data_IF_859158058288
#
_entry.id   IF_859158058288
#
_cell.length_a   1.000
_cell.length_b   1.000
_cell.length_c   1.000
_cell.angle_alpha   90.00
_cell.angle_beta   90.00
_cell.angle_gamma   90.00
#
_symmetry.space_group_name_H-M   'P 1'
#
loop_
_entity.id
_entity.type
_entity.pdbx_description
1 polymer ?
#
# COMPACT_ATOMS: atom_id res chain seq x y z
N UNK A 1 -11.57 -18.99 -24.88
CA UNK A 1 -11.01 -17.93 -25.51
C UNK A 1 -11.28 -16.80 -25.32
N UNK A 2 -10.39 -15.82 -24.89
CA UNK A 2 -10.87 -14.30 -24.63
C UNK A 2 -11.52 -13.49 -26.11
N UNK A 3 -12.29 -12.66 -25.61
CA UNK A 3 -13.38 -12.00 -27.10
C UNK A 3 -12.12 -11.05 -27.71
N UNK A 4 -12.60 -10.81 -29.02
CA UNK A 4 -11.28 -9.69 -29.91
C UNK A 4 -11.40 -8.72 -29.38
N UNK A 5 -12.51 -7.84 -28.41
CA UNK A 5 -12.27 -6.61 -28.35
C UNK A 5 -11.74 -6.54 -26.64
N UNK A 6 -11.82 -7.77 -25.63
CA UNK A 6 -11.45 -7.86 -24.86
C UNK A 6 -9.87 -7.68 -25.00
N UNK A 7 -9.01 -8.69 -25.93
CA UNK A 7 -7.97 -8.77 -26.46
C UNK A 7 -7.25 -7.35 -26.84
N UNK A 8 -8.11 -6.46 -27.84
CA UNK A 8 -7.76 -5.32 -28.38
C UNK A 8 -7.72 -4.28 -27.10
N UNK A 9 -8.66 -4.32 -26.07
CA UNK A 9 -8.57 -3.36 -25.07
C UNK A 9 -7.45 -3.78 -24.28
N UNK A 10 -6.40 -4.77 -24.05
CA UNK A 10 -5.28 -5.35 -23.20
C UNK A 10 -4.29 -4.38 -24.11
N UNK A 11 -4.07 -5.03 -25.11
CA UNK A 11 -3.04 -4.84 -26.41
C UNK A 11 -3.24 -2.62 -26.35
N UNK A 12 -3.96 -2.29 -26.29
CA UNK A 12 -3.65 -1.03 -26.06
C UNK A 12 -3.58 -0.09 -24.78
N UNK A 13 -3.83 -0.93 -23.74
CA UNK A 13 -3.32 -0.33 -22.55
C UNK A 13 -2.16 -1.75 -22.23
N UNK A 14 -1.66 -2.25 -22.94
CA UNK A 14 -0.24 -2.56 -22.09
C UNK A 14 1.12 -1.84 -23.42
N UNK A 15 0.86 -0.81 -24.06
CA UNK A 15 1.79 -0.13 -24.57
C UNK A 15 3.13 0.07 -23.97
N UNK A 16 4.47 -0.32 -24.54
CA UNK A 16 5.59 -0.28 -23.96
C UNK A 16 5.85 1.36 -23.80
N UNK A 17 5.35 2.28 -24.61
CA UNK A 17 5.40 3.89 -24.81
C UNK A 17 4.28 4.25 -23.79
N UNK A 18 4.34 4.77 -22.13
CA UNK A 18 3.29 5.62 -21.74
C UNK A 18 2.24 6.51 -22.40
N UNK A 19 3.18 7.09 -23.31
CA UNK A 19 2.02 7.83 -23.83
C UNK A 19 1.50 7.13 -25.20
N UNK A 20 1.70 6.02 -25.68
CA UNK A 20 0.37 5.19 -27.04
C UNK A 20 -0.60 4.71 -25.90
N UNK A 21 -0.74 4.70 -24.46
CA UNK A 21 -0.87 3.54 -23.70
C UNK A 21 -2.33 4.01 -23.77
N UNK A 22 -3.73 3.69 -23.74
CA UNK A 22 -5.10 4.04 -23.69
C UNK A 22 -5.47 4.29 -22.09
N UNK A 23 -5.97 5.38 -22.05
CA UNK A 23 -5.95 5.86 -20.72
C UNK A 23 -5.00 6.75 -19.88
N UNK A 24 -3.74 6.79 -20.54
CA UNK A 24 -2.74 7.45 -20.10
C UNK A 24 -2.69 8.86 -19.59
N UNK A 25 -4.19 9.55 -20.16
CA UNK A 25 -4.17 11.36 -19.99
C UNK A 25 -6.20 10.96 -20.26
N UNK A 26 -6.41 12.40 -19.83
CA UNK A 26 -7.89 12.81 -19.85
C UNK A 26 -8.79 12.23 -21.28
N UNK A 27 -7.65 12.64 -22.06
CA UNK A 27 -8.31 12.49 -23.79
C UNK A 27 -8.71 11.41 -23.66
N UNK A 28 -7.49 10.21 -23.46
CA UNK A 28 -7.33 8.92 -23.80
C UNK A 28 -8.14 8.26 -22.74
N UNK A 29 -8.58 8.57 -22.01
CA UNK A 29 -9.69 8.14 -20.67
C UNK A 29 -11.00 8.37 -21.84
N UNK A 30 -11.12 9.54 -21.83
CA UNK A 30 -12.94 9.32 -23.07
C UNK A 30 -12.65 8.38 -24.45
N UNK A 31 -11.74 8.36 -24.55
CA UNK A 31 -11.37 6.65 -25.67
C UNK A 31 -11.53 5.61 -25.14
N UNK A 32 -11.08 5.56 -24.02
CA UNK A 32 -11.12 3.81 -23.42
C UNK A 32 -12.68 3.70 -22.74
N UNK A 33 -13.54 4.80 -22.53
CA UNK A 33 -15.10 4.82 -22.42
C UNK A 33 -15.79 4.89 -23.86
N UNK A 34 -14.99 4.76 -24.75
CA UNK A 34 -16.02 4.92 -26.03
C UNK A 34 -15.35 3.21 -26.53
N UNK A 35 -14.24 2.71 -26.43
CA UNK A 35 -14.06 1.38 -26.84
C UNK A 35 -15.28 0.29 -26.42
N UNK A 36 -15.06 -0.25 -27.63
CA UNK A 36 -16.31 -1.69 -27.83
C UNK A 36 -16.31 -2.78 -26.89
N UNK A 37 -15.17 -2.72 -25.73
CA UNK A 37 -15.62 -3.96 -25.13
C UNK A 37 -16.07 -3.60 -23.57
N UNK A 38 -16.59 -2.09 -23.81
CA UNK A 38 -17.60 -1.42 -23.14
C UNK A 38 -18.52 -1.05 -23.56
N UNK A 39 -19.16 -1.54 -24.62
CA UNK A 39 -20.66 -1.53 -25.66
C UNK A 39 -21.66 -1.64 -24.53
N UNK A 40 -22.55 -1.03 -24.40
CA UNK A 40 -23.72 -0.56 -23.49
C UNK A 40 -23.17 -0.36 -21.75
N UNK A 41 -21.98 0.10 -21.62
CA UNK A 41 -21.93 0.47 -20.23
C UNK A 41 -22.12 1.92 -20.16
N UNK A 42 -23.22 2.48 -19.63
CA UNK A 42 -23.11 3.50 -19.59
C UNK A 42 -22.77 4.41 -18.00
N UNK A 43 -21.33 4.71 -18.75
CA UNK A 43 -20.45 5.85 -17.75
C UNK A 43 -21.21 6.87 -17.23
N UNK A 44 -22.23 7.61 -17.41
CA UNK A 44 -22.64 8.78 -16.34
C UNK A 44 -23.86 8.01 -15.71
N UNK A 45 -24.02 6.39 -15.38
CA UNK A 45 -24.89 5.85 -14.33
C UNK A 45 -23.85 5.26 -13.40
N UNK A 46 -22.85 4.80 -13.75
CA UNK A 46 -21.57 3.96 -12.72
C UNK A 46 -20.91 5.01 -12.06
N UNK A 47 -20.81 6.25 -12.91
CA UNK A 47 -20.42 7.70 -12.31
C UNK A 47 -20.98 8.14 -11.27
N UNK A 48 -22.06 8.03 -10.88
CA UNK A 48 -23.15 8.02 -9.37
C UNK A 48 -22.98 7.87 -8.30
N UNK A 49 -22.89 8.63 -7.15
CA UNK A 49 -22.22 8.17 -5.63
C UNK A 49 -23.15 7.00 -5.82
N UNK A 50 -24.97 7.46 -5.52
CA UNK A 50 -25.43 6.06 -5.69
C UNK A 50 -25.38 4.92 -6.63
N UNK A 51 -24.36 4.75 -7.23
CA UNK A 51 -24.29 3.29 -7.93
C UNK A 51 -23.55 2.37 -6.83
N UNK A 52 -24.70 1.23 -6.51
CA UNK A 52 -23.82 0.50 -5.86
C UNK A 52 -23.58 -0.57 -6.82
N UNK A 53 -23.04 -0.51 -7.97
CA UNK A 53 -21.95 -1.62 -8.66
C UNK A 53 -22.35 -2.71 -9.13
N UNK A 54 -21.46 -3.58 -9.69
CA UNK A 54 -21.73 -5.13 -9.95
C UNK A 54 -22.31 -5.61 -8.53
N UNK A 55 -22.27 -4.99 -7.44
CA UNK A 55 -22.17 -5.81 -6.19
C UNK A 55 -23.55 -6.21 -6.29
N UNK A 56 -24.47 -5.02 -6.07
CA UNK A 56 -26.10 -5.32 -6.05
C UNK A 56 -26.28 -6.58 -6.61
N UNK A 57 -25.94 -6.84 -8.23
CA UNK A 57 -26.65 -7.64 -9.39
C UNK A 57 -25.66 -8.77 -8.51
N UNK A 58 -24.87 -8.99 -8.07
CA UNK A 58 -24.21 -10.07 -7.76
C UNK A 58 -24.80 -10.87 -6.99
N UNK A 59 -25.23 -9.85 -5.77
CA UNK A 59 -25.78 -10.34 -4.47
C UNK A 59 -27.20 -10.82 -4.83
N UNK A 60 -28.07 -10.04 -5.61
CA UNK A 60 -29.50 -10.94 -6.27
C UNK A 60 -29.49 -11.88 -6.88
N UNK A 61 -28.20 -12.28 -7.61
CA UNK A 61 -27.73 -13.33 -8.16
C UNK A 61 -27.46 -14.69 -7.68
N UNK A 62 -26.91 -14.00 -6.48
CA UNK A 62 -26.67 -15.31 -5.43
C UNK A 62 -27.60 -15.56 -4.13
N UNK A 63 -28.21 -14.94 -3.80
CA UNK A 63 -29.69 -15.00 -3.56
C UNK A 63 -30.50 -16.25 -3.86
N UNK A 64 -30.65 -16.34 -5.44
CA UNK A 64 -31.08 -16.97 -6.02
C UNK A 64 -30.67 -18.58 -6.16
N UNK A 65 -29.51 -19.01 -5.63
CA UNK A 65 -28.70 -20.17 -6.02
C UNK A 65 -29.46 -20.84 -4.45
N UNK A 66 -29.51 -21.94 -4.78
CA UNK A 66 -29.87 -22.86 -3.39
C UNK A 66 -28.66 -23.26 -2.54
N UNK A 67 -28.89 -22.71 -1.21
CA UNK A 67 -27.97 -23.28 0.00
C UNK A 67 -26.68 -21.79 -0.24
N UNK A 68 -27.50 -20.83 -0.93
CA UNK A 68 -26.58 -19.17 -0.41
C UNK A 68 -26.74 -18.67 1.18
N UNK A 69 -25.89 -18.71 1.84
CA UNK A 69 -25.87 -18.10 3.40
C UNK A 69 -25.33 -16.68 3.24
N UNK A 70 -26.75 -15.78 3.58
CA UNK A 70 -25.92 -14.24 3.52
C UNK A 70 -24.36 -13.82 4.49
N UNK A 71 -24.44 -14.53 5.58
CA UNK A 71 -23.68 -14.41 6.71
C UNK A 71 -21.89 -14.77 6.32
N UNK A 72 -21.66 -15.24 5.46
CA UNK A 72 -20.48 -15.89 4.40
C UNK A 72 -19.51 -14.98 3.99
N UNK A 73 -20.21 -14.04 3.14
CA UNK A 73 -19.02 -12.81 2.39
C UNK A 73 -19.38 -11.56 2.51
N UNK A 74 -18.70 -11.32 3.36
CA UNK A 74 -18.68 -10.11 3.42
C UNK A 74 -17.74 -9.43 2.88
N UNK A 75 -17.91 -8.58 1.78
CA UNK A 75 -17.06 -8.11 0.75
C UNK A 75 -16.83 -6.12 1.25
N UNK A 76 -16.93 -6.07 2.37
CA UNK A 76 -16.70 -4.82 3.24
C UNK A 76 -15.22 -4.75 3.54
N UNK A 77 -14.74 -6.30 3.79
CA UNK A 77 -13.12 -6.32 4.10
C UNK A 77 -12.09 -6.24 3.43
N UNK A 78 -12.48 -6.95 1.77
CA UNK A 78 -11.83 -6.42 0.42
C UNK A 78 -11.84 -5.53 -0.34
N UNK A 79 -12.23 -4.05 0.28
CA UNK A 79 -12.19 -3.28 -0.16
C UNK A 79 -10.82 -2.63 -0.02
N UNK A 80 -9.93 -3.20 -0.88
CA UNK A 80 -8.55 -2.64 -1.26
C UNK A 80 -8.49 -1.23 -1.34
N UNK A 81 -8.03 -0.48 -0.39
CA UNK A 81 -8.17 0.58 -0.74
C UNK A 81 -6.75 1.31 -1.81
N UNK A 82 -7.71 1.69 -2.45
CA UNK A 82 -6.97 2.10 -3.72
C UNK A 82 -5.84 2.60 -4.02
N UNK A 83 -5.06 3.49 -2.49
CA UNK A 83 -3.28 3.59 -2.50
C UNK A 83 -3.21 1.85 -2.31
N UNK A 84 -3.37 1.12 -2.52
CA UNK A 84 -2.69 -0.18 -2.18
C UNK A 84 -2.43 -1.13 -3.77
N UNK A 85 -2.81 -0.55 -4.69
CA UNK A 85 -2.39 -0.68 -6.06
C UNK A 85 -0.93 -0.34 -6.71
N UNK A 86 -0.50 0.44 -5.97
CA UNK A 86 0.97 1.09 -6.32
C UNK A 86 1.70 0.63 -5.51
N UNK A 87 1.29 -0.25 -4.10
CA UNK A 87 2.53 -0.82 -3.59
C UNK A 87 2.55 -2.15 -3.74
N UNK A 88 1.87 -3.04 -4.63
CA UNK A 88 2.32 -4.13 -4.92
C UNK A 88 3.29 -4.69 -5.92
N UNK A 89 3.59 -3.73 -6.49
CA UNK A 89 4.77 -3.96 -6.93
C UNK A 89 6.08 -4.54 -6.65
N UNK A 90 6.59 -4.08 -5.55
CA UNK A 90 7.91 -3.96 -4.81
C UNK A 90 8.40 -5.22 -3.49
N UNK A 91 7.35 -6.34 -3.29
CA UNK A 91 7.88 -7.25 -2.20
C UNK A 91 7.67 -8.48 -2.85
N UNK A 92 8.95 -8.72 -2.71
CA UNK A 92 9.39 -10.37 -2.70
C UNK A 92 8.68 -10.96 -1.61
N UNK A 93 7.38 -11.98 -1.90
CA UNK A 93 6.50 -12.30 -0.37
C UNK A 93 7.15 -13.17 0.79
N UNK A 94 8.42 -13.37 0.31
CA UNK A 94 9.23 -14.50 1.26
C UNK A 94 9.73 -13.94 2.14
N UNK A 95 9.76 -13.14 2.28
CA UNK A 95 10.67 -11.79 3.61
C UNK A 95 10.09 -10.61 4.39
N UNK A 96 9.13 -10.86 4.30
CA UNK A 96 7.81 -9.48 4.97
C UNK A 96 7.64 -10.16 5.98
N UNK A 97 8.95 -10.14 7.52
CA UNK A 97 9.05 -9.76 8.62
C UNK A 97 8.88 -8.58 9.38
N UNK A 98 7.86 -9.11 10.85
CA UNK A 98 7.36 -8.28 11.15
C UNK A 98 8.62 -7.72 12.39
N UNK A 99 9.25 -6.60 12.69
CA UNK A 99 10.19 -6.30 13.19
C UNK A 99 9.90 -5.57 14.49
N UNK A 100 8.56 -4.99 14.92
CA UNK A 100 8.51 -4.14 15.79
C UNK A 100 6.47 -3.75 15.75
N UNK A 101 6.38 -3.83 16.75
CA UNK A 101 4.59 -3.18 16.98
C UNK A 101 4.60 -2.61 18.08
N UNK A 102 3.61 -1.89 18.54
CA UNK A 102 2.94 -0.61 19.16
C UNK A 102 2.33 0.41 19.11
N UNK A 103 1.69 0.54 20.34
CA UNK A 103 0.70 2.21 20.13
C UNK A 103 1.53 3.53 19.76
N UNK A 104 1.56 3.88 19.14
CA UNK A 104 2.29 5.57 18.95
C UNK A 104 0.67 6.46 18.94
N UNK A 105 1.26 8.02 19.07
CA UNK A 105 0.75 8.60 18.65
C UNK A 105 0.79 9.37 17.44
N UNK A 106 0.13 9.45 16.29
CA UNK A 106 0.43 9.87 14.92
C UNK A 106 0.07 11.41 14.83
N UNK A 107 0.24 12.43 14.33
CA UNK A 107 0.23 13.90 14.38
C UNK A 107 -0.68 13.86 12.53
N UNK A 108 -1.47 14.44 12.50
CA UNK A 108 -2.15 14.86 11.16
C UNK A 108 -1.58 15.71 10.76
N UNK A 109 -2.24 16.58 9.36
CA UNK A 109 -1.40 17.66 9.17
C UNK A 109 -2.03 19.08 9.54
N UNK A 110 -3.66 18.60 10.41
CA UNK A 110 -4.22 19.47 11.23
C UNK A 110 -3.48 19.70 12.71
N UNK A 111 -2.18 19.28 13.09
CA UNK A 111 -1.85 18.59 14.41
C UNK A 111 -2.69 18.31 15.46
N UNK A 112 -3.56 17.46 14.84
CA UNK A 112 -4.50 16.23 15.57
C UNK A 112 -3.45 15.29 16.32
N UNK A 113 -3.36 14.75 16.91
CA UNK A 113 -2.27 13.79 17.46
C UNK A 113 -3.75 12.47 17.52
N UNK A 114 -3.54 11.24 17.00
CA UNK A 114 -4.12 10.12 17.14
C UNK A 114 -3.61 8.54 17.46
N UNK A 115 -4.07 8.35 18.39
CA UNK A 115 -3.82 7.38 18.63
C UNK A 115 -3.32 5.81 17.79
N UNK A 116 -3.00 5.52 17.51
CA UNK A 116 -2.71 4.32 16.32
C UNK A 116 -1.93 3.18 16.76
N UNK A 117 -2.29 2.02 16.57
CA UNK A 117 -1.13 0.53 16.46
C UNK A 117 -0.26 0.73 15.76
N UNK A 118 0.93 0.72 15.68
CA UNK A 118 1.70 0.30 14.52
C UNK A 118 2.25 -0.91 14.36
N UNK A 119 2.58 -1.32 13.17
CA UNK A 119 3.17 -2.45 12.49
C UNK A 119 4.10 -2.73 11.92
N UNK A 120 5.46 -2.74 12.11
CA UNK A 120 6.70 -2.38 11.22
C UNK A 120 7.85 -3.55 10.67
N UNK A 121 8.04 -3.37 9.45
CA UNK A 121 8.24 -4.83 9.16
C UNK A 121 9.84 -4.42 7.76
N UNK A 122 10.62 -5.73 8.16
CA UNK A 122 11.31 -5.24 7.43
C UNK A 122 11.98 -5.39 6.31
N UNK A 123 10.53 -4.84 5.23
CA UNK A 123 10.78 -4.47 3.80
C UNK A 123 10.31 -3.25 3.90
N UNK A 124 10.09 -2.39 5.02
CA UNK A 124 10.07 -0.73 4.75
C UNK A 124 8.39 -0.40 5.15
N UNK A 125 7.82 -1.19 5.12
CA UNK A 125 6.18 -1.15 5.49
C UNK A 125 6.15 -0.51 7.01
N UNK A 126 5.58 0.02 7.32
CA UNK A 126 5.21 0.63 8.74
C UNK A 126 3.29 1.02 8.24
N UNK A 127 2.73 -0.14 8.62
CA UNK A 127 1.21 -0.03 9.06
C UNK A 127 0.66 0.55 10.01
N UNK A 128 -0.30 1.26 10.15
CA UNK A 128 -1.33 1.44 11.46
C UNK A 128 -2.87 1.48 11.45
N UNK A 129 -2.98 1.12 12.34
CA UNK A 129 -4.87 0.84 12.57
C UNK A 129 -5.34 1.71 13.79
N UNK A 130 -6.41 1.42 13.22
CA UNK A 130 -7.31 2.04 15.00
C UNK A 130 -7.65 0.61 15.39
N UNK A 131 -7.44 0.80 16.31
CA UNK A 131 -8.19 -0.37 17.53
C UNK A 131 -7.42 -1.51 16.73
N UNK A 132 -5.89 -1.58 16.77
CA UNK A 132 -5.67 -3.42 15.81
C UNK A 132 -6.40 -3.65 14.63
N UNK A 133 -7.57 -3.68 14.71
CA UNK A 133 -8.62 -4.28 13.45
C UNK A 133 -8.58 -3.04 12.79
N UNK A 134 -8.99 -2.32 12.23
CA UNK A 134 -9.26 -1.22 11.59
C UNK A 134 -8.37 -0.41 10.90
N UNK A 135 -7.60 -1.12 9.56
CA UNK A 135 -6.58 -0.41 9.01
C UNK A 135 -6.61 0.69 8.33
N UNK A 136 -5.98 1.81 8.74
CA UNK A 136 -6.15 3.09 8.45
C UNK A 136 -5.12 3.36 7.26
N UNK A 137 -3.83 2.65 7.37
CA UNK A 137 -2.78 3.15 6.29
C UNK A 137 -1.65 2.33 6.31
N UNK A 138 -1.11 2.64 5.55
CA UNK A 138 0.58 2.03 5.36
C UNK A 138 1.79 3.43 5.23
N UNK A 139 2.90 3.87 5.45
CA UNK A 139 3.94 4.55 5.55
C UNK A 139 4.94 3.88 5.07
N UNK A 140 5.68 4.08 3.82
CA UNK A 140 6.46 3.03 3.06
C UNK A 140 7.57 3.86 3.10
N UNK A 141 8.79 3.31 3.91
CA UNK A 141 10.23 3.54 3.79
C UNK A 141 11.17 3.26 2.82
N UNK A 142 11.64 3.87 2.50
CA UNK A 142 12.89 3.60 1.36
C UNK A 142 14.17 4.39 1.80
N UNK A 143 15.15 3.43 0.39
CA UNK A 143 16.79 3.65 1.23
C UNK A 143 17.00 5.40 1.39
N UNK A 144 16.49 6.09 0.77
CA UNK A 144 16.78 7.29 1.36
C UNK A 144 15.53 8.29 1.93
N UNK A 145 14.67 7.45 2.92
CA UNK A 145 13.72 7.50 3.68
C UNK A 145 14.95 8.46 5.26
N UNK A 146 14.36 9.79 5.38
CA UNK A 146 14.78 10.12 7.05
C UNK A 146 14.34 10.26 8.22
N UNK A 147 15.02 9.77 9.00
CA UNK A 147 13.98 9.56 9.95
C UNK A 147 14.76 10.16 11.58
N UNK A 148 14.18 11.50 11.73
CA UNK A 148 14.67 12.31 13.01
C UNK A 148 14.05 12.27 14.00
N UNK A 149 14.94 12.20 14.76
CA UNK A 149 14.48 12.77 16.29
C UNK A 149 14.33 14.23 16.75
N UNK A 150 13.24 14.49 16.58
CA UNK A 150 12.94 15.96 17.00
C UNK A 150 13.07 16.69 18.31
N UNK A 151 12.13 15.88 19.26
CA UNK A 151 11.55 16.19 20.33
C UNK A 151 12.35 14.57 21.70
N UNK A 152 12.67 14.86 23.20
CA UNK A 152 12.50 13.57 23.36
C UNK A 152 11.49 12.59 23.45
N UNK A 153 10.25 12.56 23.05
CA UNK A 153 9.39 11.47 22.86
C UNK A 153 8.65 11.91 21.34
N UNK A 154 9.18 12.47 20.26
CA UNK A 154 8.42 12.70 18.95
C UNK A 154 10.00 12.44 17.61
N UNK A 155 9.80 11.52 16.95
CA UNK A 155 10.54 11.37 15.69
C UNK A 155 9.24 12.27 14.34
N UNK A 156 10.23 12.38 13.32
CA UNK A 156 9.50 12.79 11.91
C UNK A 156 10.50 11.74 11.49
N UNK A 157 9.55 11.27 9.91
CA UNK A 157 10.04 10.12 9.20
C UNK A 157 9.21 10.98 7.53
N UNK A 158 9.82 11.12 6.95
CA UNK A 158 10.01 11.42 5.77
C UNK A 158 10.03 10.57 4.45
N UNK A 159 9.25 10.36 3.96
CA UNK A 159 8.80 9.56 3.18
C UNK A 159 9.35 9.74 1.74
N UNK A 160 10.28 8.85 1.12
CA UNK A 160 10.93 9.34 -0.35
C UNK A 160 10.05 9.66 -1.59
N UNK A 161 8.92 8.36 -1.97
CA UNK A 161 7.75 8.29 -2.88
C UNK A 161 6.96 9.47 -2.65
N UNK A 162 6.39 9.76 -1.59
CA UNK A 162 5.53 10.86 -1.85
C UNK A 162 5.95 12.49 -1.01
N UNK A 163 7.39 12.13 -0.61
CA UNK A 163 8.06 13.69 -0.29
C UNK A 163 7.24 13.72 0.86
N UNK A 164 6.58 13.64 1.78
CA UNK A 164 5.88 13.60 2.74
C UNK A 164 6.38 13.57 4.27
N UNK A 165 5.67 14.32 4.98
CA UNK A 165 6.79 13.89 6.59
C UNK A 165 5.63 13.63 7.44
N UNK A 166 5.85 12.86 8.25
CA UNK A 166 4.78 12.18 9.10
C UNK A 166 5.50 12.61 10.60
N UNK A 167 4.58 12.52 11.64
CA UNK A 167 5.59 12.94 12.72
C UNK A 167 4.42 11.81 13.95
N UNK A 168 5.63 11.15 14.40
CA UNK A 168 4.94 10.34 15.11
C UNK A 168 5.58 10.79 16.90
N UNK A 169 4.84 10.43 17.70
CA UNK A 169 4.65 11.34 19.35
C UNK A 169 4.48 9.55 20.25
N UNK A 170 5.48 9.37 21.08
CA UNK A 170 5.36 8.44 22.43
C UNK A 170 3.77 8.95 23.14
N UNK A 171 3.42 8.13 23.31
CA UNK A 171 2.26 8.68 24.14
C UNK A 171 2.23 8.14 25.26
N UNK A 172 1.65 8.99 26.20
CA UNK A 172 1.80 8.99 27.79
C UNK A 172 1.08 8.14 28.62
N UNK A 173 0.98 8.37 29.73
CA UNK A 173 0.80 7.10 30.81
C UNK A 173 -0.84 7.38 31.05
N UNK A 174 -0.87 8.50 30.85
CA UNK A 174 -2.78 8.92 30.43
C UNK A 174 -3.70 8.23 29.27
N UNK A 175 -2.80 7.62 28.49
CA UNK A 175 -3.14 7.08 26.93
C UNK A 175 -2.90 5.92 27.04
N UNK A 176 -2.30 5.20 27.52
CA UNK A 176 -1.60 3.84 27.44
C UNK A 176 -1.00 3.31 29.09
N UNK A 177 -1.58 1.93 29.33
CA UNK A 177 0.05 1.25 30.89
C UNK A 177 0.91 0.74 29.60
N UNK A 178 2.07 1.38 29.58
CA UNK A 178 3.04 0.58 29.58
C UNK A 178 3.76 -0.61 30.49
N UNK A 179 3.42 -1.25 31.27
CA UNK A 179 3.34 -2.33 31.16
C UNK A 179 2.75 -3.22 31.11
N UNK A 180 1.49 -2.92 30.72
CA UNK A 180 0.59 -4.21 30.21
C UNK A 180 0.95 -4.20 28.42
N UNK A 181 0.86 -2.87 27.83
CA UNK A 181 1.47 -2.84 26.57
C UNK A 181 2.73 -3.92 26.67
N UNK A 182 4.18 -3.62 27.46
CA UNK A 182 5.27 -4.48 27.85
C UNK A 182 5.19 -5.79 27.81
N UNK A 183 3.87 -6.63 28.88
CA UNK A 183 3.62 -7.79 28.54
C UNK A 183 3.12 -8.50 27.71
N UNK A 184 2.31 -7.66 26.58
CA UNK A 184 1.78 -8.04 25.19
C UNK A 184 3.15 -8.12 24.48
N UNK A 185 4.31 -7.77 24.31
CA UNK A 185 5.38 -7.86 23.47
C UNK A 185 4.92 -6.19 22.94
N UNK A 186 4.51 -5.50 22.78
CA UNK A 186 4.55 -4.05 22.71
C UNK A 186 5.60 -3.49 22.82
N UNK A 187 5.59 -2.20 21.93
CA UNK A 187 6.86 -1.00 22.32
C UNK A 187 6.07 0.24 22.05
N UNK A 188 6.39 0.90 22.83
CA UNK A 188 5.87 2.07 23.01
C UNK A 188 6.75 3.31 23.33
N UNK A 189 8.09 2.77 23.54
CA UNK A 189 9.24 3.89 23.81
C UNK A 189 9.53 4.37 22.51
N UNK A 190 9.61 5.78 22.56
CA UNK A 190 10.27 6.38 20.87
C UNK A 190 11.91 6.18 20.59
N UNK A 191 12.80 5.71 21.66
CA UNK A 191 14.01 5.85 21.01
C UNK A 191 13.90 4.24 20.56
N UNK A 192 13.15 3.17 20.90
CA UNK A 192 13.43 1.84 20.44
C UNK A 192 12.69 1.61 18.70
N UNK A 193 11.61 2.90 18.64
CA UNK A 193 10.99 2.94 17.15
C UNK A 193 11.82 3.62 16.42
N UNK A 194 13.02 4.57 16.72
CA UNK A 194 13.93 5.09 15.94
C UNK A 194 15.02 4.75 15.90
N UNK A 195 15.43 3.57 16.37
CA UNK A 195 16.16 2.51 16.29
C UNK A 195 15.76 1.63 15.55
N UNK A 196 15.00 1.06 15.82
CA UNK A 196 14.11 0.17 14.60
C UNK A 196 14.28 0.34 13.47
N UNK A 197 13.60 1.88 13.33
CA UNK A 197 13.42 2.39 12.00
C UNK A 197 14.76 2.36 11.16
N UNK A 198 15.77 3.41 11.73
CA UNK A 198 17.10 3.42 11.42
C UNK A 198 17.67 1.85 10.93
N UNK A 199 17.53 1.06 11.47
CA UNK A 199 18.11 -0.22 10.94
C UNK A 199 17.22 -1.11 10.00
N UNK A 200 15.91 -0.80 9.91
CA UNK A 200 15.27 -1.13 8.72
C UNK A 200 15.66 0.16 7.23
N UNK A 201 16.06 0.96 7.16
CA UNK A 201 16.81 1.53 6.05
C UNK A 201 18.14 1.41 5.98
N UNK A 202 18.05 1.16 7.34
CA UNK A 202 20.26 0.64 6.40
C UNK A 202 20.36 -0.42 5.74
N UNK A 203 19.13 -1.22 6.50
CA UNK A 203 18.94 -2.53 6.29
C UNK A 203 18.35 -2.59 3.90
N UNK A 204 17.55 -1.60 3.93
CA UNK A 204 16.99 -1.10 2.33
C UNK A 204 17.99 -1.11 1.63
N UNK A 205 18.72 0.11 2.30
CA UNK A 205 20.37 1.02 1.59
C UNK A 205 21.32 -0.09 1.09
N UNK A 206 21.28 -1.56 2.11
CA UNK A 206 22.05 -2.53 1.50
C UNK A 206 21.63 -3.57 0.33
N UNK A 207 20.50 -3.46 1.19
CA UNK A 207 20.06 -4.34 -0.84
C UNK A 207 19.55 -3.84 -1.84
N UNK A 208 19.34 -2.45 -1.76
CA UNK A 208 19.72 -1.78 -3.26
C UNK A 208 20.94 -1.85 -3.95
N UNK A 209 22.01 -1.81 -2.97
CA UNK A 209 23.44 -2.00 -3.36
C UNK A 209 23.62 -3.68 -4.37
N UNK A 210 23.37 -4.77 -3.90
CA UNK A 210 23.49 -5.60 -3.89
C UNK A 210 22.86 -6.04 -5.34
N UNK A 211 20.99 -5.12 -5.42
CA UNK A 211 20.57 -5.70 -6.75
C UNK A 211 21.32 -4.90 -7.75
N UNK A 212 22.13 -3.74 -7.69
CA UNK A 212 22.47 -2.71 -8.59
C UNK A 212 23.67 -3.55 -9.09
N UNK A 213 24.19 -4.48 -8.35
CA UNK A 213 25.78 -5.34 -8.89
C UNK A 213 25.30 -6.30 -9.60
N UNK A 214 24.00 -6.40 -9.12
CA UNK A 214 23.64 -8.15 -9.54
C UNK A 214 23.52 -7.76 -11.31
N UNK A 215 22.91 -6.69 -11.70
CA UNK A 215 22.50 -5.87 -12.78
C UNK A 215 23.77 -5.81 -13.71
N UNK A 216 24.78 -5.67 -12.99
CA UNK A 216 25.54 -5.18 -14.18
C UNK A 216 26.72 -6.67 -14.39
N UNK A 217 26.64 -7.40 -13.36
CA UNK A 217 27.21 -9.22 -13.80
C UNK A 217 26.31 -9.52 -15.23
N UNK A 218 25.08 -9.22 -15.12
CA UNK A 218 24.28 -10.08 -16.21
C UNK A 218 24.37 -9.39 -17.39
N UNK A 219 24.48 -8.14 -17.70
CA UNK A 219 24.79 -7.29 -18.85
C UNK A 219 26.30 -7.61 -19.18
N UNK A 220 27.28 -7.70 -18.17
CA UNK A 220 28.48 -8.67 -19.24
C UNK A 220 28.22 -10.02 -19.83
N UNK A 221 27.65 -10.55 -19.16
CA UNK A 221 27.96 -11.98 -19.51
C UNK A 221 27.07 -11.91 -20.79
N UNK A 222 26.17 -11.63 -21.23
CA UNK A 222 25.40 -11.56 -22.41
C UNK A 222 26.58 -10.94 -23.30
N UNK A 223 27.35 -10.06 -23.08
CA UNK A 223 27.64 -9.72 -24.56
C UNK A 223 28.99 -10.68 -24.77
N UNK A 224 29.43 -11.40 -24.20
CA UNK A 224 30.39 -12.29 -24.91
C UNK A 224 30.18 -13.39 -25.46
N UNK A 225 28.52 -13.84 -25.87
CA UNK A 225 27.74 -14.85 -26.79
C UNK A 225 27.72 -14.06 -27.90
N UNK A 226 28.09 -13.34 -27.98
CA UNK A 226 27.43 -12.62 -29.92
C UNK A 226 28.95 -12.34 -30.47
N UNK A 227 30.35 -12.91 -30.01
CA UNK A 227 31.46 -13.21 -31.24
C UNK A 227 31.98 -14.13 -32.00
#
# INVERSE_FOLDING_TARGET
>A
MMSPEAADLINRMIQLEPQHRLGCDLKSIELLKQHPFFAGVDFSEVSKSTYTGVKSRVVERLRELPGYEENKFDFSNQIVPRESLLTANFCNPNENKLILKGNLLKQNWYSKKQLRFFELYSNGQLKYYQDMKDFKGCIVLGPESKIRKTKKTTICLVCQRKNKEYTLIQPDSSQISFAQERAKGYVSMIDDWLKELNNVVEGLKHNQVVESDVQQLDQHASSEDSN
#
